data_IF_207126950418
#
_entry.id   IF_207126950418
#
_cell.length_a   1.000
_cell.length_b   1.000
_cell.length_c   1.000
_cell.angle_alpha   90.00
_cell.angle_beta   90.00
_cell.angle_gamma   90.00
#
_symmetry.space_group_name_H-M   'P 1'
#
loop_
_entity.id
_entity.type
_entity.pdbx_description
1 polymer ?
#
# COMPACT_ATOMS: atom_id res chain seq x y z
N UNK A 1 43.34 -24.98 2.46
CA UNK A 1 42.46 -23.92 1.25
C UNK A 1 44.18 -22.87 0.22
N UNK A 2 43.60 -23.55 -0.82
CA UNK A 2 44.50 -22.90 -1.87
C UNK A 2 44.59 -21.72 -1.95
N UNK A 3 45.24 -20.59 -1.70
CA UNK A 3 45.32 -19.36 -1.77
C UNK A 3 45.16 -19.03 -3.57
N UNK A 4 44.36 -18.45 -3.89
CA UNK A 4 44.51 -18.27 -5.29
C UNK A 4 45.06 -17.25 -5.43
N UNK A 5 46.30 -16.61 -5.69
CA UNK A 5 47.01 -15.73 -6.29
C UNK A 5 46.59 -15.34 -7.65
N UNK A 6 46.07 -14.16 -7.95
CA UNK A 6 45.61 -13.19 -9.40
C UNK A 6 46.87 -12.77 -9.38
N UNK A 7 47.60 -13.20 -10.14
CA UNK A 7 48.81 -12.51 -10.37
C UNK A 7 48.70 -11.47 -11.46
N UNK A 8 47.57 -11.48 -12.00
CA UNK A 8 47.35 -10.63 -13.16
C UNK A 8 46.98 -9.20 -12.77
N UNK A 9 47.40 -8.31 -12.76
CA UNK A 9 46.89 -7.13 -12.02
C UNK A 9 45.93 -6.19 -13.10
N UNK A 10 45.57 -7.08 -14.82
CA UNK A 10 44.49 -6.49 -15.56
C UNK A 10 43.20 -7.25 -15.15
N UNK A 11 43.29 -8.43 -14.51
CA UNK A 11 42.53 -9.48 -14.49
C UNK A 11 41.25 -8.68 -12.98
N UNK A 12 42.16 -8.04 -12.26
CA UNK A 12 42.07 -7.69 -10.83
C UNK A 12 41.67 -6.42 -10.93
N UNK A 13 41.77 -5.40 -11.98
CA UNK A 13 41.29 -4.20 -12.11
C UNK A 13 40.21 -4.58 -13.26
N UNK A 14 39.93 -5.53 -14.29
CA UNK A 14 38.57 -6.00 -15.05
C UNK A 14 37.52 -6.51 -13.74
N UNK A 15 37.77 -7.42 -12.99
CA UNK A 15 37.12 -7.99 -11.84
C UNK A 15 36.05 -6.52 -10.56
N UNK A 16 37.27 -5.69 -10.64
CA UNK A 16 36.99 -4.84 -9.82
C UNK A 16 35.73 -3.62 -10.43
N UNK A 17 36.02 -3.10 -11.62
CA UNK A 17 34.76 -2.61 -12.77
C UNK A 17 33.46 -3.48 -12.65
N UNK A 18 34.05 -4.71 -12.62
CA UNK A 18 32.71 -5.73 -13.25
C UNK A 18 31.83 -5.79 -12.26
N UNK A 19 32.21 -6.07 -10.68
CA UNK A 19 31.52 -5.84 -9.17
C UNK A 19 31.00 -4.27 -9.06
N UNK A 20 31.53 -3.17 -9.66
CA UNK A 20 31.14 -1.97 -9.51
C UNK A 20 29.70 -1.81 -10.27
N UNK A 21 29.83 -2.52 -11.29
CA UNK A 21 28.76 -2.26 -12.62
C UNK A 21 27.76 -2.70 -12.21
N UNK A 22 27.33 -3.96 -11.22
CA UNK A 22 26.60 -5.14 -10.86
C UNK A 22 25.68 -4.08 -9.51
N UNK A 23 26.97 -3.77 -8.83
CA UNK A 23 26.59 -2.96 -7.60
C UNK A 23 25.52 -1.99 -7.99
N UNK A 24 26.36 -0.94 -8.79
CA UNK A 24 25.71 0.27 -9.39
C UNK A 24 24.19 -0.38 -9.96
N UNK A 25 23.87 -0.84 -10.93
CA UNK A 25 22.79 -1.64 -11.40
C UNK A 25 21.94 -2.24 -10.53
N UNK A 26 22.32 -3.02 -9.61
CA UNK A 26 21.64 -3.36 -8.38
C UNK A 26 20.69 -2.23 -7.78
N UNK A 27 21.62 -1.39 -7.19
CA UNK A 27 21.22 0.04 -6.55
C UNK A 27 19.87 0.80 -7.63
N UNK A 28 20.30 1.24 -8.85
CA UNK A 28 19.31 1.64 -9.90
C UNK A 28 18.01 0.88 -9.96
N UNK A 29 18.02 -0.83 -9.64
CA UNK A 29 17.14 -1.79 -9.91
C UNK A 29 16.47 -1.33 -9.30
N UNK A 30 16.81 -2.02 -7.52
CA UNK A 30 16.13 -1.37 -6.38
C UNK A 30 15.66 -0.25 -5.92
N UNK A 31 15.82 0.77 -7.11
CA UNK A 31 15.32 2.41 -6.76
C UNK A 31 14.03 2.02 -7.41
N UNK A 32 14.33 1.54 -8.81
CA UNK A 32 13.18 1.75 -9.60
C UNK A 32 11.81 1.03 -9.80
N UNK A 33 12.15 -0.40 -8.92
CA UNK A 33 11.40 -1.05 -8.69
C UNK A 33 10.37 -0.39 -7.42
N UNK A 34 11.09 0.23 -6.44
CA UNK A 34 10.37 0.39 -5.33
C UNK A 34 9.23 1.40 -6.18
N UNK A 35 9.83 2.35 -6.28
CA UNK A 35 8.69 3.52 -7.32
C UNK A 35 7.38 3.09 -7.84
N UNK A 36 7.85 2.41 -8.49
CA UNK A 36 6.85 1.63 -9.52
C UNK A 36 5.76 0.75 -8.70
N UNK A 37 6.46 0.18 -7.46
CA UNK A 37 5.37 -0.66 -6.81
C UNK A 37 4.58 0.56 -5.59
N UNK A 38 5.12 1.40 -5.52
CA UNK A 38 4.20 2.59 -4.90
C UNK A 38 3.51 3.44 -5.49
N UNK A 39 3.19 3.52 -6.94
CA UNK A 39 2.57 4.12 -8.08
C UNK A 39 1.43 2.93 -7.78
N UNK A 40 1.45 1.70 -8.40
CA UNK A 40 0.62 0.91 -8.51
C UNK A 40 -0.33 1.13 -6.96
N UNK A 41 0.05 0.80 -6.37
CA UNK A 41 -0.36 0.79 -4.71
C UNK A 41 -1.53 2.26 -4.38
N UNK A 42 -0.68 2.88 -4.99
CA UNK A 42 -1.87 4.44 -5.18
C UNK A 42 -2.96 4.13 -6.25
N UNK A 43 -2.59 4.20 -7.29
CA UNK A 43 -3.85 3.86 -7.86
C UNK A 43 -4.46 2.95 -7.96
N UNK A 44 -4.15 1.74 -7.56
CA UNK A 44 -5.41 0.83 -6.77
C UNK A 44 -6.17 1.46 -5.52
N UNK A 45 -5.39 2.13 -4.76
CA UNK A 45 -6.44 2.79 -3.29
C UNK A 45 -7.46 4.02 -4.59
N UNK A 46 -6.86 4.70 -5.00
CA UNK A 46 -7.86 5.15 -5.65
C UNK A 46 -8.98 4.74 -6.17
N UNK A 47 -8.61 3.79 -7.43
CA UNK A 47 -9.89 2.90 -7.77
C UNK A 47 -10.87 1.94 -6.71
N UNK A 48 -10.49 1.73 -5.41
CA UNK A 48 -10.71 1.00 -4.29
C UNK A 48 -12.04 2.11 -4.08
N UNK A 49 -11.29 3.79 -3.57
CA UNK A 49 -12.13 4.47 -2.98
C UNK A 49 -13.86 4.74 -3.90
N UNK A 50 -13.01 5.15 -5.11
CA UNK A 50 -14.16 5.08 -6.26
C UNK A 50 -15.13 4.21 -6.27
N UNK A 51 -14.61 2.92 -6.29
CA UNK A 51 -15.95 1.75 -6.42
C UNK A 51 -16.63 2.28 -5.50
N UNK A 52 -15.92 2.26 -3.82
CA UNK A 52 -16.31 2.54 -2.76
C UNK A 52 -17.69 3.34 -2.49
N UNK A 53 -17.22 4.62 -3.21
CA UNK A 53 -18.24 5.97 -3.30
C UNK A 53 -19.29 5.92 -4.40
N UNK A 54 -19.26 5.64 -5.34
CA UNK A 54 -20.27 5.24 -6.70
C UNK A 54 -21.31 3.91 -6.05
N UNK A 55 -20.38 3.45 -5.57
CA UNK A 55 -21.88 2.06 -5.16
C UNK A 55 -22.51 2.07 -3.89
N UNK A 56 -21.81 2.76 -2.50
CA UNK A 56 -22.81 3.13 -1.79
C UNK A 56 -23.78 3.92 -1.55
N UNK A 57 -24.55 3.89 -1.10
CA UNK A 57 -26.01 4.34 -0.54
C UNK A 57 -26.47 4.79 0.36
N UNK A 58 -25.97 6.08 1.07
CA UNK A 58 -26.01 6.00 2.55
C UNK A 58 -27.67 6.37 3.41
N UNK A 59 -28.51 5.87 2.76
CA UNK A 59 -30.09 5.91 2.76
C UNK A 59 -30.41 4.08 3.26
N UNK A 60 -29.48 3.63 3.13
CA UNK A 60 -29.21 2.16 3.63
C UNK A 60 -28.34 1.58 4.82
N UNK A 61 -28.43 0.09 5.00
CA UNK A 61 -26.95 -0.04 6.19
C UNK A 61 -25.97 -0.19 5.69
N UNK A 62 -24.89 0.78 5.43
CA UNK A 62 -23.65 1.11 5.23
C UNK A 62 -22.92 -0.71 5.51
N UNK A 63 -22.90 -1.28 6.24
CA UNK A 63 -22.30 -2.83 6.92
C UNK A 63 -22.35 -3.49 5.60
N UNK A 64 -23.71 -3.74 5.04
CA UNK A 64 -24.05 -5.04 4.53
C UNK A 64 -23.54 -4.84 2.99
N UNK A 65 -24.15 -3.36 2.65
CA UNK A 65 -23.29 -2.70 1.11
C UNK A 65 -21.72 -2.94 0.96
N UNK A 66 -20.95 -2.20 2.24
CA UNK A 66 -19.73 -2.61 2.46
C UNK A 66 -19.04 -3.92 1.79
N UNK A 67 -19.53 -4.65 2.36
CA UNK A 67 -19.42 -6.28 2.66
C UNK A 67 -19.26 -6.86 1.12
N UNK A 68 -20.75 -6.57 0.51
CA UNK A 68 -21.27 -7.02 -0.78
C UNK A 68 -20.15 -6.71 -2.14
N UNK A 69 -19.75 -4.88 -1.82
CA UNK A 69 -18.95 -4.58 -2.64
C UNK A 69 -17.52 -5.45 -2.32
N UNK A 70 -17.05 -5.30 -1.34
CA UNK A 70 -16.03 -5.75 -1.20
C UNK A 70 -15.17 -7.47 -1.33
N UNK A 71 -16.53 -7.84 -1.50
CA UNK A 71 -16.68 -9.54 -1.73
C UNK A 71 -16.74 -9.63 -3.16
N UNK A 72 -17.51 -8.75 -4.17
CA UNK A 72 -17.24 -8.59 -5.42
C UNK A 72 -16.59 -7.93 -6.38
N UNK A 73 -16.09 -6.86 -5.70
CA UNK A 73 -15.43 -6.06 -6.54
C UNK A 73 -14.14 -5.38 -6.41
N UNK A 74 -13.27 -5.89 -4.80
CA UNK A 74 -12.46 -5.17 -4.02
C UNK A 74 -11.67 -6.65 -4.47
N UNK A 75 -10.29 -6.00 -3.98
CA UNK A 75 -9.51 -7.20 -3.75
C UNK A 75 -9.27 -7.29 -2.26
N UNK A 76 -9.49 -8.77 -1.68
CA UNK A 76 -9.73 -9.36 -0.57
C UNK A 76 -8.48 -8.93 0.42
N UNK A 77 -7.73 -8.38 0.13
CA UNK A 77 -6.40 -8.15 0.54
C UNK A 77 -6.42 -6.80 1.05
N UNK A 78 -7.82 -5.81 0.09
CA UNK A 78 -7.55 -5.00 0.83
C UNK A 78 -8.27 -4.44 2.03
N UNK A 79 -8.53 -4.20 2.82
CA UNK A 79 -9.54 -3.56 4.12
C UNK A 79 -9.85 -2.31 4.09
N UNK A 80 -11.40 -2.07 4.14
CA UNK A 80 -11.58 -0.59 3.73
C UNK A 80 -12.54 -0.24 5.09
N UNK A 81 -12.39 0.83 5.24
CA UNK A 81 -13.00 1.07 6.97
C UNK A 81 -14.08 2.32 6.60
N UNK A 82 -14.82 2.91 6.62
CA UNK A 82 -15.79 3.84 6.54
C UNK A 82 -15.91 4.80 8.21
N UNK A 83 -15.45 5.79 7.90
CA UNK A 83 -15.39 6.62 9.56
C UNK A 83 -15.95 7.96 9.04
N UNK A 84 -16.96 8.78 9.99
CA UNK A 84 -17.74 9.39 10.29
C UNK A 84 -16.74 10.89 9.98
N UNK A 85 -17.32 11.81 9.92
CA UNK A 85 -16.55 13.27 10.50
C UNK A 85 -16.06 13.36 11.98
N UNK A 86 -16.76 12.74 13.14
CA UNK A 86 -16.66 13.08 14.48
C UNK A 86 -15.77 11.39 15.22
N UNK A 87 -15.42 10.88 14.00
CA UNK A 87 -14.49 9.58 14.01
C UNK A 87 -15.17 8.08 14.34
N UNK A 88 -16.71 8.10 14.66
CA UNK A 88 -17.29 7.26 14.54
C UNK A 88 -17.15 6.13 13.44
N UNK A 89 -16.61 4.58 13.72
CA UNK A 89 -16.62 3.67 12.64
C UNK A 89 -17.99 3.09 12.07
N UNK A 90 -18.70 3.38 11.02
CA UNK A 90 -19.97 3.14 9.99
C UNK A 90 -19.71 1.57 9.83
N UNK A 91 -19.05 1.79 8.87
CA UNK A 91 -18.45 0.33 8.17
C UNK A 91 -17.04 -0.17 8.20
N UNK A 92 -16.74 -1.54 8.26
CA UNK A 92 -15.87 -2.41 8.01
C UNK A 92 -15.57 -3.67 7.53
N UNK A 93 -14.93 -3.65 6.02
CA UNK A 93 -14.85 -4.79 5.74
C UNK A 93 -14.35 -6.11 6.08
N UNK A 94 -13.70 -6.12 7.34
CA UNK A 94 -13.33 -7.54 7.81
C UNK A 94 -14.19 -7.78 8.69
N UNK A 95 -14.85 -6.98 9.40
CA UNK A 95 -15.85 -6.84 10.52
C UNK A 95 -17.25 -7.12 9.67
N UNK A 96 -18.08 -8.41 10.38
CA UNK A 96 -19.68 -8.44 10.64
C UNK A 96 -20.27 -7.41 11.50
N UNK A 97 -20.03 -6.67 12.07
CA UNK A 97 -20.44 -6.03 13.03
C UNK A 97 -19.14 -4.55 13.39
N UNK A 98 -19.54 -3.41 13.89
CA UNK A 98 -18.55 -2.24 13.79
C UNK A 98 -19.27 -1.92 15.12
N UNK A 99 -19.74 -2.49 15.72
CA UNK A 99 -20.70 -1.59 17.23
C UNK A 99 -19.78 -2.14 18.41
N UNK A 100 -19.06 -0.78 19.17
CA UNK A 100 -18.10 -1.18 19.90
C UNK A 100 -17.03 -0.67 19.65
N UNK A 101 -16.95 -0.42 18.34
CA UNK A 101 -15.36 0.02 17.84
C UNK A 101 -14.94 1.25 18.64
N UNK A 102 -13.76 1.53 18.84
CA UNK A 102 -13.24 2.24 19.49
C UNK A 102 -13.53 4.05 18.22
N UNK A 103 -13.66 4.69 18.95
CA UNK A 103 -13.95 5.91 18.48
C UNK A 103 -12.65 6.29 17.26
N UNK A 104 -12.23 6.21 16.26
CA UNK A 104 -10.76 6.82 15.47
C UNK A 104 -10.70 8.28 14.69
N UNK A 105 -11.37 9.55 15.68
CA UNK A 105 -10.73 10.48 15.63
C UNK A 105 -9.62 10.85 15.85
N UNK A 106 -8.78 9.94 17.07
CA UNK A 106 -7.53 10.30 16.95
C UNK A 106 -6.41 9.91 16.22
N UNK A 107 -6.92 9.09 15.42
CA UNK A 107 -5.89 8.18 14.20
C UNK A 107 -5.31 9.56 13.38
N UNK A 108 -4.06 9.73 12.95
CA UNK A 108 -3.33 10.46 11.93
C UNK A 108 -3.85 10.50 11.31
N UNK A 109 -4.03 9.35 10.21
CA UNK A 109 -4.60 9.66 8.95
C UNK A 109 -6.14 10.07 8.89
N UNK A 110 -6.71 10.05 9.90
CA UNK A 110 -8.41 10.65 9.77
C UNK A 110 -8.24 12.31 10.01
N UNK A 111 -7.07 12.03 10.99
CA UNK A 111 -6.92 14.37 11.33
C UNK A 111 -6.32 14.71 9.83
N UNK A 112 -5.58 13.84 9.35
CA UNK A 112 -5.13 14.39 7.96
C UNK A 112 -6.16 14.88 7.21
N UNK A 113 -7.04 13.68 6.49
CA UNK A 113 -7.73 13.85 5.86
C UNK A 113 -9.11 15.11 6.31
N UNK A 114 -9.46 15.06 7.11
CA UNK A 114 -10.00 15.98 7.97
C UNK A 114 -9.52 17.27 7.37
N UNK A 115 -8.38 17.75 7.87
CA UNK A 115 -7.52 18.69 7.71
C UNK A 115 -7.12 19.59 6.08
N UNK A 116 -7.44 18.59 5.40
CA UNK A 116 -7.51 18.48 3.65
C UNK A 116 -8.64 18.86 3.44
N UNK A 117 -9.38 18.26 3.90
CA UNK A 117 -11.18 18.27 3.06
C UNK A 117 -11.42 17.06 2.04
N UNK A 118 -10.38 16.26 2.27
CA UNK A 118 -10.25 14.87 1.57
C UNK A 118 -10.97 13.41 2.40
#
# INVERSE_FOLDING_TARGET
MKKIMIKNPVLVRFGMILVLALAISSIVSSFFLGSRMRQENVEMMEKTISVVEYTLNTDKPLQEQLQKVHASALDANVRVTIIAKDGTVLADSDLKNVDGMENHLDRQEVKEALEKGE
#
